data_IF_699495160625
#
_entry.id   IF_699495160625
#
_cell.length_a   1.000
_cell.length_b   1.000
_cell.length_c   1.000
_cell.angle_alpha   90.00
_cell.angle_beta   90.00
_cell.angle_gamma   90.00
#
_symmetry.space_group_name_H-M   'P 1'
#
loop_
_entity.id
_entity.type
_entity.pdbx_description
1 polymer ?
#
# COMPACT_ATOMS: atom_id res chain seq x y z
N UNK A 1 28.21 28.16 -21.75
CA UNK A 1 28.20 27.44 -23.28
C UNK A 1 26.57 28.03 -23.07
N UNK A 2 26.16 27.88 -24.39
CA UNK A 2 24.99 28.49 -24.50
C UNK A 2 23.89 27.38 -25.56
N UNK A 3 24.20 26.27 -25.00
CA UNK A 3 22.93 24.81 -26.10
C UNK A 3 21.85 25.54 -26.57
N UNK A 4 21.58 25.20 -27.32
CA UNK A 4 20.33 25.53 -28.15
C UNK A 4 18.98 24.40 -27.18
N UNK A 5 17.65 24.73 -27.98
CA UNK A 5 16.69 24.10 -27.17
C UNK A 5 16.59 22.33 -27.72
N UNK A 6 16.93 22.58 -29.68
CA UNK A 6 17.44 21.34 -29.71
C UNK A 6 18.25 20.50 -30.05
N UNK A 7 19.50 21.23 -29.49
CA UNK A 7 20.53 20.58 -28.91
C UNK A 7 20.69 19.42 -27.60
N UNK A 8 19.87 20.32 -26.52
CA UNK A 8 19.41 20.04 -25.10
C UNK A 8 17.89 18.76 -25.76
N UNK A 9 17.18 18.55 -26.62
CA UNK A 9 17.06 17.55 -26.67
C UNK A 9 17.36 16.38 -27.25
N UNK A 10 18.23 16.77 -28.36
CA UNK A 10 19.16 15.32 -28.83
C UNK A 10 20.00 15.00 -27.69
N UNK A 11 20.32 15.67 -26.95
CA UNK A 11 21.27 15.14 -26.18
C UNK A 11 20.41 14.19 -25.12
N UNK A 12 19.32 14.70 -24.98
CA UNK A 12 18.38 14.20 -23.97
C UNK A 12 17.84 12.86 -24.32
N UNK A 13 17.21 12.63 -25.52
CA UNK A 13 17.54 11.53 -26.68
C UNK A 13 18.22 10.46 -26.57
N UNK A 14 19.88 11.16 -26.98
CA UNK A 14 20.80 9.64 -26.97
C UNK A 14 20.73 9.37 -25.58
N UNK A 15 20.81 10.27 -24.63
CA UNK A 15 20.92 9.93 -23.20
C UNK A 15 20.45 8.90 -23.11
N UNK A 16 18.76 8.92 -22.98
CA UNK A 16 17.26 8.02 -22.64
C UNK A 16 17.32 6.55 -23.66
N UNK A 17 18.42 6.77 -24.63
CA UNK A 17 18.81 5.43 -25.47
C UNK A 17 19.98 4.48 -24.57
N UNK A 18 20.71 5.23 -24.29
CA UNK A 18 21.84 4.76 -23.74
C UNK A 18 21.09 4.10 -21.85
N UNK A 19 20.24 4.84 -21.55
CA UNK A 19 19.63 4.65 -20.40
C UNK A 19 18.46 3.49 -19.76
N UNK A 20 17.81 3.34 -21.35
CA UNK A 20 16.94 2.24 -21.64
C UNK A 20 17.73 0.63 -22.15
N UNK A 21 19.01 0.89 -22.90
CA UNK A 21 19.92 -0.64 -22.46
C UNK A 21 20.26 -0.62 -21.20
N UNK A 22 20.83 -0.09 -20.35
CA UNK A 22 20.83 -0.24 -19.34
C UNK A 22 20.07 -0.92 -17.87
N UNK A 23 18.87 -0.35 -18.77
CA UNK A 23 17.67 -0.39 -17.76
C UNK A 23 17.35 -2.27 -18.25
N UNK A 24 17.21 -2.58 -20.07
CA UNK A 24 16.80 -3.19 -20.31
C UNK A 24 18.20 -5.24 -20.24
N UNK A 25 19.32 -4.03 -19.68
CA UNK A 25 20.19 -4.97 -19.44
C UNK A 25 20.71 -5.53 -18.33
N UNK A 26 19.51 -4.84 -17.22
CA UNK A 26 19.65 -5.56 -15.50
C UNK A 26 19.15 -6.87 -15.16
N UNK A 27 19.87 -7.46 -14.66
CA UNK A 27 19.52 -8.89 -14.25
C UNK A 27 18.38 -8.62 -13.01
N UNK A 28 17.30 -9.10 -13.28
CA UNK A 28 16.16 -8.90 -12.35
C UNK A 28 15.41 -10.40 -11.43
N UNK A 29 16.50 -11.26 -11.70
CA UNK A 29 16.72 -12.41 -10.78
C UNK A 29 16.70 -12.08 -9.27
N UNK A 30 16.77 -11.02 -8.86
CA UNK A 30 17.51 -10.50 -7.20
C UNK A 30 16.36 -9.85 -7.04
N UNK A 31 15.17 -9.81 -7.84
CA UNK A 31 14.35 -9.15 -7.21
C UNK A 31 13.13 -9.89 -6.51
N UNK A 32 12.80 -9.77 -5.38
CA UNK A 32 12.00 -10.77 -4.08
C UNK A 32 10.99 -10.46 -3.99
N UNK A 33 10.45 -8.86 -3.67
CA UNK A 33 9.05 -8.35 -3.23
C UNK A 33 8.94 -7.71 -4.74
N UNK A 34 7.75 -7.67 -5.11
CA UNK A 34 7.69 -6.90 -6.69
C UNK A 34 6.20 -6.07 -5.88
N UNK A 35 5.87 -5.03 -6.29
CA UNK A 35 4.77 -4.09 -6.42
C UNK A 35 4.46 -3.88 -7.42
N UNK A 36 3.35 -3.97 -8.09
CA UNK A 36 2.68 -3.41 -9.21
C UNK A 36 1.56 -2.43 -9.24
N UNK A 37 1.21 -1.11 -9.70
CA UNK A 37 0.53 -0.82 -10.01
C UNK A 37 0.11 0.36 -11.40
N UNK A 38 -0.85 1.09 -11.53
CA UNK A 38 -1.11 2.35 -12.57
C UNK A 38 -1.33 3.53 -12.45
N UNK A 39 -0.47 4.37 -13.01
CA UNK A 39 -0.87 5.80 -12.99
C UNK A 39 -1.25 6.64 -14.18
N UNK A 40 -1.85 7.68 -14.26
CA UNK A 40 -2.36 8.02 -15.76
C UNK A 40 -1.39 9.37 -15.65
N UNK A 41 -1.11 9.62 -17.15
CA UNK A 41 -0.12 11.02 -17.37
C UNK A 41 -0.48 11.27 -18.94
N UNK A 42 -0.98 12.03 -19.30
CA UNK A 42 -1.83 12.98 -20.59
C UNK A 42 -2.20 12.02 -20.70
N UNK A 43 -3.94 11.30 -20.47
CA UNK A 43 -4.78 10.29 -20.95
C UNK A 43 -4.60 9.25 -21.40
N UNK A 44 -3.01 8.41 -20.86
CA UNK A 44 -2.41 7.30 -21.08
C UNK A 44 -2.05 6.87 -19.47
N UNK A 45 -2.20 5.25 -19.73
CA UNK A 45 -1.68 4.46 -18.15
C UNK A 45 -0.30 4.38 -18.51
N UNK A 46 0.19 4.94 -17.42
CA UNK A 46 1.68 4.45 -16.85
C UNK A 46 1.64 3.34 -15.96
N UNK A 47 2.16 1.94 -16.49
CA UNK A 47 2.63 0.72 -16.18
C UNK A 47 4.11 0.93 -15.11
N UNK A 48 3.56 0.38 -13.43
CA UNK A 48 4.67 0.94 -12.78
C UNK A 48 5.16 -0.47 -12.46
N UNK A 49 6.39 -1.06 -11.95
CA UNK A 49 6.61 -1.94 -10.73
C UNK A 49 8.21 -1.63 -10.13
N UNK A 50 8.04 -2.00 -9.09
CA UNK A 50 9.24 -1.62 -7.83
C UNK A 50 9.41 -2.78 -7.15
N UNK A 51 10.50 -3.22 -7.11
CA UNK A 51 11.19 -4.06 -5.69
C UNK A 51 11.38 -3.35 -4.36
N UNK A 52 10.46 -3.26 -3.59
CA UNK A 52 10.30 -3.35 -2.34
C UNK A 52 11.29 -2.92 -1.73
N UNK A 53 12.00 -4.56 -1.36
CA UNK A 53 13.06 -3.86 -0.52
C UNK A 53 14.16 -3.44 -0.63
N UNK A 54 14.85 -3.06 -2.10
CA UNK A 54 15.50 -2.69 -2.74
C UNK A 54 15.18 -0.79 -3.01
N UNK A 55 13.86 -0.98 -3.51
CA UNK A 55 13.03 0.64 -4.18
C UNK A 55 13.92 0.66 -5.73
N UNK A 56 13.97 -0.70 -6.43
CA UNK A 56 14.48 -0.45 -7.98
C UNK A 56 13.79 -0.89 -8.62
N UNK A 57 13.24 0.14 -9.67
CA UNK A 57 12.51 0.40 -10.51
C UNK A 57 12.36 -0.46 -11.51
N UNK A 58 11.85 -1.55 -11.80
CA UNK A 58 12.12 -2.58 -12.87
C UNK A 58 10.95 -2.74 -14.14
N UNK A 59 9.82 -1.63 -13.74
CA UNK A 59 8.95 -1.49 -14.88
C UNK A 59 8.78 0.77 -14.82
N UNK A 60 8.38 0.96 -16.08
CA UNK A 60 8.06 2.14 -15.91
C UNK A 60 7.46 2.53 -17.71
N UNK A 61 6.36 1.76 -17.86
CA UNK A 61 5.89 1.69 -19.09
C UNK A 61 4.62 2.49 -19.68
N UNK A 62 4.75 3.50 -20.42
CA UNK A 62 3.46 4.45 -21.45
C UNK A 62 2.77 3.59 -22.01
N UNK A 63 1.52 3.26 -22.04
CA UNK A 63 0.80 1.85 -22.59
C UNK A 63 -0.29 3.07 -23.30
N UNK A 64 -1.09 2.52 -24.21
CA UNK A 64 -2.52 2.67 -25.20
C UNK A 64 -3.62 2.36 -24.00
N UNK A 65 -3.49 1.21 -23.38
CA UNK A 65 -4.14 0.47 -22.53
C UNK A 65 -3.77 -0.34 -21.05
N UNK A 66 -4.35 -0.57 -20.16
CA UNK A 66 -4.14 -1.27 -19.48
C UNK A 66 -4.54 -2.66 -19.06
N UNK A 67 -5.51 -2.98 -20.08
CA UNK A 67 -5.73 -4.19 -19.96
C UNK A 67 -4.98 -5.64 -19.92
N UNK A 68 -5.49 -6.57 -19.70
CA UNK A 68 -4.57 -7.80 -19.64
C UNK A 68 -3.40 -7.99 -20.71
N UNK A 69 -4.19 -8.02 -21.50
CA UNK A 69 -3.06 -8.46 -22.94
C UNK A 69 -1.81 -7.67 -22.41
N UNK A 70 -2.15 -6.09 -22.41
CA UNK A 70 -0.80 -4.86 -22.42
C UNK A 70 0.10 -5.36 -20.96
N UNK A 71 -0.83 -5.80 -20.22
CA UNK A 71 0.09 -6.21 -18.65
C UNK A 71 0.54 -7.28 -19.06
N UNK A 72 0.13 -8.65 -19.69
CA UNK A 72 0.81 -9.68 -19.73
C UNK A 72 2.05 -9.09 -20.76
N UNK A 73 2.50 -8.50 -21.98
CA UNK A 73 3.30 -8.15 -22.81
C UNK A 73 4.61 -7.69 -21.77
N UNK A 74 4.01 -6.91 -21.04
CA UNK A 74 5.04 -6.20 -19.78
C UNK A 74 6.01 -7.38 -19.01
N UNK A 75 5.10 -8.42 -18.30
CA UNK A 75 5.54 -9.07 -17.66
C UNK A 75 6.14 -9.75 -18.18
N UNK A 76 5.95 -10.17 -19.76
CA UNK A 76 6.68 -11.47 -20.35
C UNK A 76 8.37 -10.80 -20.76
N UNK A 77 7.98 -9.44 -20.78
CA UNK A 77 9.53 -9.10 -21.02
C UNK A 77 9.99 -8.73 -19.92
N UNK A 78 9.63 -8.60 -18.73
CA UNK A 78 10.16 -8.61 -17.35
C UNK A 78 11.10 -10.40 -16.91
N UNK A 79 10.04 -11.28 -17.56
CA UNK A 79 10.83 -12.67 -17.17
C UNK A 79 12.07 -12.93 -18.15
N UNK A 80 11.88 -12.18 -19.36
CA UNK A 80 13.16 -12.29 -20.21
C UNK A 80 14.20 -11.59 -19.35
N UNK A 81 14.35 -10.83 -18.41
CA UNK A 81 15.34 -10.15 -17.83
C UNK A 81 15.73 -11.04 -16.44
N UNK A 82 15.10 -12.48 -16.71
CA UNK A 82 15.02 -13.09 -14.84
C UNK A 82 14.14 -12.63 -13.75
N UNK A 83 13.22 -11.46 -14.46
CA UNK A 83 12.30 -11.50 -13.15
C UNK A 83 11.08 -12.56 -12.58
N UNK A 84 11.33 -13.13 -11.78
CA UNK A 84 10.60 -14.01 -10.40
C UNK A 84 10.69 -14.20 -9.06
N UNK A 85 9.79 -13.06 -8.85
CA UNK A 85 9.64 -13.05 -7.47
C UNK A 85 9.11 -13.78 -6.53
N UNK A 86 9.32 -14.25 -5.34
CA UNK A 86 8.86 -14.84 -4.60
C UNK A 86 7.13 -14.49 -4.19
N UNK A 87 6.80 -13.51 -4.39
CA UNK A 87 5.76 -12.71 -4.51
C UNK A 87 5.42 -11.08 -5.02
N UNK A 88 4.30 -11.16 -5.67
CA UNK A 88 3.83 -9.64 -5.65
C UNK A 88 3.04 -9.22 -5.23
N UNK A 89 2.78 -7.80 -4.70
CA UNK A 89 1.88 -7.12 -4.35
C UNK A 89 1.05 -5.64 -5.63
N UNK A 90 -0.44 -6.27 -5.51
CA UNK A 90 -0.94 -5.17 -6.68
C UNK A 90 -2.30 -5.31 -6.13
N UNK A 91 -2.51 -3.59 -6.63
CA UNK A 91 -4.34 -3.33 -6.23
C UNK A 91 -5.74 -4.59 -7.17
N UNK A 92 -6.37 -4.12 -7.19
CA UNK A 92 -7.67 -4.89 -7.64
C UNK A 92 -8.04 -4.92 -9.42
N UNK A 93 -7.17 -4.43 -9.83
CA UNK A 93 -7.29 -3.69 -11.62
C UNK A 93 -7.54 -5.49 -12.18
N UNK A 94 -8.45 -6.09 -12.64
CA UNK A 94 -8.82 -7.30 -13.51
C UNK A 94 -8.23 -7.19 -14.92
N UNK A 95 -7.67 -6.18 -15.39
CA UNK A 95 -6.19 -6.25 -16.21
C UNK A 95 -5.31 -6.66 -15.59
N UNK A 96 -4.43 -6.17 -14.44
CA UNK A 96 -3.36 -6.14 -14.05
C UNK A 96 -2.71 -7.86 -13.28
N UNK A 97 -4.68 -8.05 -12.51
CA UNK A 97 -4.84 -9.35 -11.83
C UNK A 97 -4.85 -10.63 -12.67
N UNK A 98 -5.42 -10.41 -13.28
CA UNK A 98 -5.77 -11.40 -14.93
C UNK A 98 -4.54 -11.56 -15.61
N UNK A 99 -4.07 -10.88 -15.95
CA UNK A 99 -2.11 -10.97 -16.62
C UNK A 99 -1.45 -11.47 -15.70
N UNK A 100 -1.40 -11.27 -14.58
CA UNK A 100 -0.25 -11.71 -13.62
C UNK A 100 -0.91 -13.91 -13.42
N UNK A 101 -2.14 -13.84 -13.36
CA UNK A 101 -2.08 -15.34 -13.11
C UNK A 101 -2.35 -15.74 -14.54
N UNK A 102 -2.12 -15.24 -15.44
CA UNK A 102 -2.18 -16.02 -16.91
C UNK A 102 -0.76 -16.28 -17.13
N UNK A 103 0.58 -14.77 -16.43
CA UNK A 103 1.82 -15.35 -17.03
C UNK A 103 2.65 -15.68 -15.74
N UNK A 104 2.46 -15.76 -14.73
CA UNK A 104 2.89 -15.86 -13.52
C UNK A 104 2.15 -16.64 -12.63
N UNK A 105 1.29 -17.29 -12.77
CA UNK A 105 0.41 -18.10 -12.13
C UNK A 105 0.92 -18.75 -10.95
N UNK A 106 2.18 -19.22 -11.28
CA UNK A 106 2.07 -19.73 -9.38
C UNK A 106 3.34 -18.51 -8.60
N UNK A 107 3.28 -18.00 -8.67
CA UNK A 107 3.84 -16.66 -8.08
C UNK A 107 2.13 -15.80 -7.20
N UNK A 108 2.65 -15.60 -5.95
CA UNK A 108 1.13 -15.17 -5.01
C UNK A 108 1.63 -13.78 -5.59
N UNK A 109 0.01 -13.01 -5.65
CA UNK A 109 -0.19 -12.07 -5.98
C UNK A 109 -1.10 -11.18 -5.16
N UNK A 110 -0.57 -10.53 -3.85
CA UNK A 110 -1.82 -10.29 -2.65
C UNK A 110 -2.19 -9.01 -2.85
N UNK A 111 -3.42 -8.98 -2.45
CA UNK A 111 -3.81 -7.80 -2.28
C UNK A 111 -3.37 -6.72 -1.53
N UNK A 112 -3.49 -5.62 -1.96
CA UNK A 112 -2.72 -4.01 -1.45
C UNK A 112 -3.47 -3.50 -0.16
N UNK A 113 -2.95 -3.22 0.88
CA UNK A 113 -3.62 -2.84 1.57
C UNK A 113 -4.16 -1.44 2.20
N UNK A 114 -3.18 -0.52 1.05
CA UNK A 114 -3.20 1.10 1.18
C UNK A 114 -4.50 1.08 0.42
N UNK A 115 -5.13 0.34 -0.37
CA UNK A 115 -6.42 0.63 -1.55
C UNK A 115 -7.95 0.59 -0.66
N UNK A 116 -7.34 -1.21 0.39
CA UNK A 116 -8.67 -1.39 1.02
C UNK A 116 -8.79 -0.34 2.27
N UNK A 117 -7.93 0.15 2.57
CA UNK A 117 -7.77 1.44 3.46
C UNK A 117 -8.71 2.37 3.36
N UNK A 118 -8.17 2.89 2.39
CA UNK A 118 -8.38 4.14 1.52
C UNK A 118 -10.16 3.71 1.59
N UNK A 119 -10.02 2.88 0.69
CA UNK A 119 -12.22 2.56 0.70
C UNK A 119 -12.73 2.56 1.99
N UNK A 120 -12.31 1.95 2.73
CA UNK A 120 -12.59 2.35 4.81
C UNK A 120 -12.62 3.84 4.85
N UNK A 121 -11.59 4.19 4.42
CA UNK A 121 -11.79 6.19 5.19
C UNK A 121 -12.40 6.67 4.33
N UNK A 122 -12.63 6.12 3.20
CA UNK A 122 -13.88 7.24 2.13
C UNK A 122 -14.68 6.66 2.71
N UNK A 123 -15.15 5.39 3.25
CA UNK A 123 -17.06 5.04 3.65
C UNK A 123 -16.78 6.02 4.75
N UNK A 124 -15.97 5.73 5.77
CA UNK A 124 -16.24 6.58 6.93
C UNK A 124 -16.67 8.00 6.72
N UNK A 125 -15.53 8.69 5.71
CA UNK A 125 -15.95 10.16 5.75
C UNK A 125 -17.02 10.58 4.97
N UNK A 126 -17.64 9.44 4.00
CA UNK A 126 -19.00 9.65 3.48
C UNK A 126 -20.04 9.41 4.49
N UNK A 127 -20.02 8.42 5.12
CA UNK A 127 -20.78 8.24 6.55
C UNK A 127 -21.59 9.63 7.22
N UNK A 128 -20.02 9.82 7.99
CA UNK A 128 -19.96 11.08 8.81
C UNK A 128 -20.22 12.50 7.92
N UNK A 129 -20.14 12.27 6.84
CA UNK A 129 -20.82 13.92 5.89
C UNK A 129 -22.11 13.53 5.76
N UNK A 130 -22.60 12.16 5.68
CA UNK A 130 -24.34 11.91 5.40
C UNK A 130 -24.96 12.43 6.72
N UNK A 131 -24.39 11.57 7.73
CA UNK A 131 -24.87 12.07 9.06
C UNK A 131 -25.63 13.62 9.77
N UNK A 132 -24.19 14.57 9.56
CA UNK A 132 -23.95 15.94 9.50
C UNK A 132 -24.63 16.61 8.19
N UNK A 133 -25.26 15.98 7.08
CA UNK A 133 -26.37 16.73 6.59
C UNK A 133 -27.50 15.96 6.95
N UNK A 134 -27.85 14.53 7.42
CA UNK A 134 -29.39 14.24 7.94
C UNK A 134 -29.38 15.17 9.06
N UNK A 135 -28.39 15.27 10.10
CA UNK A 135 -28.55 16.24 11.25
C UNK A 135 -28.97 17.62 10.79
N UNK A 136 -28.74 18.55 10.20
CA UNK A 136 -28.82 19.61 9.70
C UNK A 136 -30.43 19.76 9.24
N UNK A 137 -30.74 18.80 8.05
CA UNK A 137 -32.06 18.67 7.65
C UNK A 137 -32.63 18.61 8.68
N UNK A 138 -32.65 17.11 9.57
CA UNK A 138 -33.95 17.45 10.11
C UNK A 138 -33.92 18.22 11.82
N UNK A 139 -33.07 19.17 12.14
CA UNK A 139 -33.18 20.19 12.97
C UNK A 139 -34.04 21.34 11.91
N UNK A 140 -33.11 21.81 10.75
CA UNK A 140 -34.12 22.63 10.08
C UNK A 140 -35.93 22.49 9.81
N UNK A 141 -36.21 21.20 9.23
CA UNK A 141 -37.57 20.91 9.15
C UNK A 141 -38.67 20.90 10.52
N UNK A 142 -37.62 20.18 11.61
CA UNK A 142 -37.86 20.31 13.25
C UNK A 142 -38.40 22.38 13.54
N UNK A 143 -37.66 23.12 13.10
CA UNK A 143 -37.67 24.54 13.14
C UNK A 143 -39.08 24.92 12.35
N UNK A 144 -38.79 24.78 11.17
CA UNK A 144 -40.26 24.78 9.98
C UNK A 144 -41.83 24.18 10.82
N UNK A 145 -41.72 23.08 11.12
CA UNK A 145 -42.74 21.89 11.34
C UNK A 145 -43.80 22.71 12.57
N UNK A 146 -42.60 23.36 13.86
CA UNK A 146 -42.84 24.21 14.51
C UNK A 146 -43.70 25.59 14.32
N UNK A 147 -42.83 26.34 13.59
CA UNK A 147 -43.27 27.83 12.96
C UNK A 147 -44.51 27.51 11.77
N UNK A 148 -44.81 26.41 11.71
CA UNK A 148 -45.86 26.30 10.46
C UNK A 148 -47.27 26.83 11.01
N UNK A 149 -47.55 28.06 10.84
CA UNK A 149 -49.37 28.41 11.40
C UNK A 149 -50.78 27.72 10.58
N UNK A 150 -50.64 26.94 9.65
CA UNK A 150 -51.76 26.54 9.17
C UNK A 150 -51.47 25.23 8.84
N UNK A 151 -53.12 24.58 8.87
CA UNK A 151 -53.37 22.95 9.28
C UNK A 151 -52.67 22.50 7.98
N UNK A 152 -52.57 22.65 7.01
CA UNK A 152 -52.39 21.95 5.57
C UNK A 152 -51.09 21.86 5.23
N UNK A 153 -50.19 23.07 5.64
CA UNK A 153 -49.05 23.42 5.60
C UNK A 153 -48.20 22.07 6.69
N UNK A 154 -48.90 22.11 7.93
CA UNK A 154 -47.96 21.45 8.69
C UNK A 154 -47.56 19.97 8.58
N UNK A 155 -49.40 19.60 8.17
CA UNK A 155 -49.11 17.95 8.01
C UNK A 155 -48.15 17.55 6.45
N UNK A 156 -47.64 18.30 5.91
CA UNK A 156 -46.84 18.28 4.75
C UNK A 156 -45.32 18.35 5.50
N UNK A 157 -45.06 19.05 6.40
CA UNK A 157 -43.76 19.31 7.01
C UNK A 157 -43.84 18.19 8.18
N UNK A 158 -44.87 17.74 8.64
CA UNK A 158 -44.51 16.90 9.67
C UNK A 158 -44.44 15.24 8.94
N UNK A 159 -45.16 15.45 7.97
CA UNK A 159 -44.55 13.82 7.30
C UNK A 159 -43.63 13.83 6.35
N UNK A 160 -42.48 15.29 6.29
CA UNK A 160 -40.90 15.39 5.80
C UNK A 160 -40.36 14.73 6.66
N UNK A 161 -40.20 15.79 8.05
CA UNK A 161 -39.79 15.39 9.88
C UNK A 161 -39.31 13.91 10.26
N UNK A 162 -40.92 13.49 9.84
CA UNK A 162 -40.82 11.74 10.13
C UNK A 162 -39.79 11.30 9.33
N UNK A 163 -39.75 11.40 7.92
CA UNK A 163 -38.53 10.70 7.05
C UNK A 163 -37.42 11.21 7.28
N UNK A 164 -37.18 12.45 7.83
CA UNK A 164 -35.62 12.52 8.27
C UNK A 164 -35.38 12.34 9.36
N UNK A 165 -36.23 12.57 10.45
CA UNK A 165 -36.05 11.69 11.41
C UNK A 165 -35.05 10.33 11.54
N UNK A 166 -36.00 9.31 10.53
CA UNK A 166 -35.72 7.81 10.50
C UNK A 166 -34.14 8.48 9.76
N UNK A 167 -33.78 8.86 9.01
CA UNK A 167 -32.95 8.68 7.86
C UNK A 167 -32.00 9.15 9.41
N UNK A 168 -32.08 10.19 9.78
CA UNK A 168 -31.10 10.59 10.84
C UNK A 168 -30.38 9.72 12.06
N UNK A 169 -31.64 9.20 12.95
CA UNK A 169 -31.52 7.70 13.54
C UNK A 169 -30.80 6.68 12.68
N UNK A 170 -31.28 6.49 11.44
CA UNK A 170 -30.49 4.91 10.77
C UNK A 170 -29.07 5.91 10.63
N UNK A 171 -28.63 6.66 10.75
CA UNK A 171 -27.12 7.39 10.00
C UNK A 171 -26.34 7.36 11.43
N UNK A 172 -27.03 8.10 12.39
CA UNK A 172 -26.41 8.09 13.89
C UNK A 172 -26.46 7.08 14.44
N UNK A 173 -26.83 5.63 14.42
CA UNK A 173 -26.65 4.05 14.60
C UNK A 173 -25.39 3.80 13.64
N UNK A 174 -25.60 4.07 12.25
CA UNK A 174 -24.36 3.05 11.64
C UNK A 174 -23.35 3.78 11.71
N UNK A 175 -23.38 4.99 11.22
CA UNK A 175 -21.77 5.75 11.71
C UNK A 175 -21.17 5.59 12.37
N UNK A 176 -21.27 5.38 13.71
CA UNK A 176 -20.21 5.03 14.99
C UNK A 176 -20.17 3.42 15.04
N UNK A 177 -21.03 2.82 14.46
CA UNK A 177 -20.83 1.16 14.09
C UNK A 177 -19.79 1.01 13.39
N UNK A 178 -19.73 1.28 11.83
CA UNK A 178 -18.87 1.55 10.73
C UNK A 178 -17.82 1.82 10.97
N UNK A 179 -17.04 2.92 12.15
CA UNK A 179 -16.19 3.54 12.51
C UNK A 179 -15.80 2.30 13.39
N UNK A 180 -16.29 1.71 14.52
CA UNK A 180 -15.79 1.11 14.86
C UNK A 180 -15.17 -0.49 14.17
N UNK A 181 -16.03 -1.05 13.86
CA UNK A 181 -16.05 -2.23 13.05
C UNK A 181 -14.60 -1.44 11.71
N UNK A 182 -14.34 -0.26 11.18
CA UNK A 182 -13.42 -0.20 10.62
C UNK A 182 -12.03 -0.31 11.53
N UNK A 183 -12.12 0.56 12.11
CA UNK A 183 -10.97 0.31 13.70
C UNK A 183 -10.18 -1.04 14.00
N UNK A 184 -11.29 -1.85 14.04
CA UNK A 184 -10.76 -3.16 14.79
C UNK A 184 -10.37 -3.82 13.00
N UNK A 185 -10.88 -3.76 12.00
CA UNK A 185 -10.14 -4.08 10.66
C UNK A 185 -8.75 -3.61 10.85
N UNK A 186 -8.81 -2.50 10.72
CA UNK A 186 -6.96 -1.81 10.99
C UNK A 186 -6.03 -2.33 12.07
N UNK A 187 -6.61 -1.94 13.08
CA UNK A 187 -5.63 -1.81 14.35
C UNK A 187 -5.54 -3.74 14.43
N UNK A 188 -6.57 -4.25 14.74
CA UNK A 188 -6.46 -5.75 14.91
C UNK A 188 -6.42 -6.54 14.53
N UNK A 189 -7.09 -6.59 13.00
CA UNK A 189 -6.94 -7.55 11.77
C UNK A 189 -5.82 -7.25 11.00
N UNK A 190 -5.37 -5.81 10.86
CA UNK A 190 -4.46 -5.75 9.68
C UNK A 190 -3.31 -5.16 10.09
N UNK A 191 -2.91 -4.49 11.18
CA UNK A 191 -1.94 -4.44 12.07
C UNK A 191 -1.04 -5.50 12.08
N UNK A 192 0.43 -5.02 11.52
CA UNK A 192 1.64 -5.98 11.51
C UNK A 192 1.72 -6.82 12.69
N UNK A 193 1.75 -6.05 14.01
CA UNK A 193 1.77 -6.45 15.01
C UNK A 193 0.80 -6.75 15.77
N UNK A 194 0.08 -8.29 16.02
CA UNK A 194 -1.46 -8.68 16.13
C UNK A 194 -1.21 -10.25 16.70
N UNK A 195 -2.50 -10.52 16.48
CA UNK A 195 -2.66 -12.23 16.98
C UNK A 195 -2.62 -12.66 16.03
N UNK A 196 -2.03 -14.03 16.14
CA UNK A 196 -1.97 -15.38 15.15
C UNK A 196 -3.23 -15.40 13.75
N UNK A 197 -3.03 -15.87 12.94
CA UNK A 197 -3.82 -15.81 11.87
C UNK A 197 -4.96 -16.16 11.98
N UNK A 198 -5.14 -17.19 12.89
CA UNK A 198 -6.55 -17.91 13.43
C UNK A 198 -7.20 -17.04 13.75
N UNK A 199 -7.09 -16.36 14.82
CA UNK A 199 -7.53 -15.07 15.55
C UNK A 199 -7.84 -14.15 14.59
N UNK A 200 -7.05 -13.86 13.47
CA UNK A 200 -7.70 -12.83 12.61
C UNK A 200 -8.62 -12.97 11.62
N UNK A 201 -8.58 -14.06 11.34
CA UNK A 201 -9.51 -14.69 10.46
C UNK A 201 -10.74 -14.82 11.11
N UNK A 202 -11.27 -15.12 12.21
CA UNK A 202 -12.70 -15.34 13.09
C UNK A 202 -12.83 -13.63 13.27
N UNK A 203 -11.87 -12.87 13.84
CA UNK A 203 -12.03 -11.62 13.88
C UNK A 203 -12.59 -10.69 12.48
N UNK A 204 -11.80 -11.50 11.32
CA UNK A 204 -12.10 -10.40 10.33
C UNK A 204 -13.51 -11.10 9.71
N UNK A 205 -13.82 -12.33 10.10
CA UNK A 205 -15.66 -13.11 9.57
C UNK A 205 -16.44 -12.38 10.31
N UNK A 206 -16.28 -11.96 11.31
CA UNK A 206 -17.28 -11.14 11.98
C UNK A 206 -17.34 -9.76 11.90
N UNK A 207 -16.08 -9.11 11.87
CA UNK A 207 -16.43 -7.92 11.09
C UNK A 207 -17.00 -7.65 10.01
N UNK A 208 -17.19 -9.14 9.03
CA UNK A 208 -17.60 -8.54 7.87
C UNK A 208 -18.84 -8.92 7.78
N UNK A 209 -19.51 -10.09 8.85
CA UNK A 209 -20.74 -10.12 8.92
C UNK A 209 -21.13 -9.12 9.34
N UNK A 210 -20.62 -8.44 10.55
CA UNK A 210 -21.68 -6.93 11.13
C UNK A 210 -21.73 -5.77 9.90
N UNK A 211 -20.50 -5.82 8.92
CA UNK A 211 -20.66 -4.67 8.20
C UNK A 211 -22.32 -5.19 6.78
N UNK A 212 -22.15 -6.78 6.66
CA UNK A 212 -22.79 -7.35 6.14
C UNK A 212 -24.60 -6.76 6.59
N UNK A 213 -24.60 -7.15 7.75
CA UNK A 213 -25.92 -6.66 8.52
C UNK A 213 -26.10 -5.37 8.06
N UNK A 214 -25.55 -4.47 8.34
CA UNK A 214 -25.66 -2.92 8.30
C UNK A 214 -25.67 -2.73 6.71
N UNK A 215 -25.02 -3.21 5.84
CA UNK A 215 -25.59 -2.75 4.28
C UNK A 215 -26.74 -3.65 4.29
N UNK A 216 -27.43 -4.03 4.61
CA UNK A 216 -29.26 -4.36 4.45
C UNK A 216 -29.72 -3.32 5.08
N UNK A 217 -29.33 -2.35 5.93
CA UNK A 217 -30.32 -1.42 6.56
C UNK A 217 -29.22 -0.15 5.83
N UNK A 218 -28.67 0.14 4.85
CA UNK A 218 -28.24 1.41 3.84
C UNK A 218 -26.81 0.46 3.32
N UNK A 219 -27.40 0.15 2.07
CA UNK A 219 -26.84 -0.70 1.23
C UNK A 219 -25.41 0.50 0.33
N UNK A 220 -25.56 1.47 0.26
CA UNK A 220 -24.84 2.43 -0.54
C UNK A 220 -23.55 3.04 0.22
N UNK A 221 -22.52 2.39 -0.40
CA UNK A 221 -21.50 2.16 -0.34
C UNK A 221 -20.51 0.88 0.69
N UNK A 222 -21.21 0.40 1.31
CA UNK A 222 -20.87 -0.62 2.17
C UNK A 222 -20.95 -1.86 1.76
N UNK A 223 -22.11 -2.08 0.62
CA UNK A 223 -22.22 -3.27 0.06
C UNK A 223 -21.24 -3.55 -1.00
N UNK A 224 -20.54 -2.63 -1.54
CA UNK A 224 -19.31 -2.85 -2.18
C UNK A 224 -18.39 -2.92 -1.53
N UNK A 225 -18.14 -2.29 -0.26
CA UNK A 225 -17.00 -2.82 0.75
C UNK A 225 -16.85 -4.18 0.87
N UNK A 226 -18.41 -4.42 1.44
CA UNK A 226 -18.30 -6.08 1.98
C UNK A 226 -17.85 -6.55 0.84
N UNK A 227 -18.13 -6.50 -0.70
CA UNK A 227 -17.69 -7.62 -1.56
C UNK A 227 -15.98 -7.32 -1.84
N UNK A 228 -15.55 -6.40 -1.94
CA UNK A 228 -14.42 -6.57 -1.74
C UNK A 228 -13.66 -7.52 -0.42
N UNK A 229 -13.74 -6.83 0.73
CA UNK A 229 -13.51 -8.07 1.89
C UNK A 229 -13.96 -8.97 1.11
N UNK A 230 -14.60 -9.69 1.07
CA UNK A 230 -14.99 -10.88 1.30
C UNK A 230 -13.85 -11.77 0.03
N UNK A 231 -13.90 -11.03 -1.34
CA UNK A 231 -13.30 -11.64 -2.17
C UNK A 231 -11.80 -11.74 -2.10
N UNK A 232 -11.13 -10.53 -1.33
CA UNK A 232 -9.80 -10.28 -1.30
C UNK A 232 -9.08 -10.64 -0.03
N UNK A 233 -10.06 -11.68 1.01
CA UNK A 233 -9.59 -11.85 2.34
C UNK A 233 -8.62 -12.94 2.53
N UNK A 234 -8.51 -13.99 2.01
CA UNK A 234 -7.10 -14.53 2.27
C UNK A 234 -6.18 -13.80 1.54
N UNK A 235 -5.82 -12.63 0.18
CA UNK A 235 -4.57 -12.29 -0.15
C UNK A 235 -4.68 -10.62 0.82
N UNK A 236 -5.42 -10.58 1.48
CA UNK A 236 -5.22 -9.00 2.60
C UNK A 236 -4.44 -9.83 3.77
N UNK A 237 -4.65 -11.12 3.82
CA UNK A 237 -4.46 -12.02 5.61
C UNK A 237 -2.62 -12.52 5.17
N UNK A 238 -2.85 -12.42 3.83
CA UNK A 238 -1.29 -13.69 3.23
C UNK A 238 0.10 -13.17 4.31
N UNK A 239 -0.04 -11.82 4.62
CA UNK A 239 1.31 -11.37 5.52
C UNK A 239 1.45 -12.03 6.30
N UNK A 240 0.00 -11.98 7.20
CA UNK A 240 0.09 -13.12 8.78
C UNK A 240 0.94 -14.37 8.53
N UNK A 241 0.43 -15.06 7.05
CA UNK A 241 0.72 -16.38 6.68
C UNK A 241 2.47 -16.42 7.20
N UNK A 242 3.06 -15.09 5.95
CA UNK A 242 4.30 -15.54 6.28
C UNK A 242 4.87 -14.79 7.47
N UNK A 243 4.37 -14.01 8.47
CA UNK A 243 4.84 -13.69 9.51
C UNK A 243 4.76 -15.16 10.55
N UNK A 244 4.22 -15.71 10.48
CA UNK A 244 3.93 -17.44 11.26
C UNK A 244 4.49 -18.11 10.32
N UNK A 245 5.39 -18.14 9.22
CA UNK A 245 6.36 -18.65 8.72
C UNK A 245 7.55 -18.57 9.11
N UNK A 246 8.53 -17.41 9.63
CA UNK A 246 9.07 -16.79 9.49
C UNK A 246 9.13 -16.82 11.75
N UNK A 247 8.04 -16.75 12.45
CA UNK A 247 8.02 -16.88 13.69
C UNK A 247 7.89 -18.49 14.21
N UNK A 248 7.43 -19.66 13.18
CA UNK A 248 8.20 -20.82 13.39
C UNK A 248 9.88 -20.61 13.36
N UNK A 249 10.48 -20.06 12.75
CA UNK A 249 11.57 -20.25 12.12
C UNK A 249 12.64 -19.57 13.60
N UNK A 250 11.94 -18.55 14.29
CA UNK A 250 11.93 -17.92 15.43
C UNK A 250 12.38 -18.94 16.89
N UNK A 251 10.99 -19.60 16.59
CA UNK A 251 10.98 -20.53 18.29
C UNK A 251 11.51 -22.16 17.49
N UNK A 252 11.44 -22.29 16.05
CA UNK A 252 13.07 -23.29 16.16
C UNK A 252 14.23 -23.13 16.36
N UNK A 253 14.81 -21.92 15.92
CA UNK A 253 15.92 -21.62 16.26
C UNK A 253 16.57 -21.40 17.77
N UNK A 254 15.43 -20.92 18.62
CA UNK A 254 15.39 -20.41 19.74
C UNK A 254 14.79 -21.51 21.16
N UNK A 255 14.15 -22.50 20.52
CA UNK A 255 13.64 -24.04 21.22
C UNK A 255 12.80 -22.97 22.08
N UNK A 256 12.01 -22.42 21.87
CA UNK A 256 10.92 -21.93 22.12
C UNK A 256 9.02 -22.54 22.04
N UNK A 257 8.58 -21.77 22.34
CA UNK A 257 6.90 -22.23 21.50
C UNK A 257 6.54 -21.05 20.97
N UNK A 258 5.70 -21.34 19.58
CA UNK A 258 5.48 -20.46 18.81
C UNK A 258 4.66 -19.10 19.55
N UNK A 259 3.65 -19.91 20.70
CA UNK A 259 2.90 -18.94 21.15
C UNK A 259 3.58 -17.91 21.74
N UNK A 260 4.67 -18.20 22.46
CA UNK A 260 6.03 -17.35 23.03
C UNK A 260 6.12 -16.32 22.26
N UNK A 261 6.61 -16.60 21.03
CA UNK A 261 6.88 -15.42 19.83
C UNK A 261 5.78 -15.04 19.42
N UNK A 262 4.62 -15.47 19.49
CA UNK A 262 3.22 -14.31 19.38
C UNK A 262 2.82 -13.69 20.44
N UNK A 263 3.44 -13.96 21.71
CA UNK A 263 3.10 -13.12 22.95
C UNK A 263 4.01 -11.79 22.77
N UNK A 264 5.09 -12.06 22.16
CA UNK A 264 6.33 -11.44 22.25
C UNK A 264 6.19 -10.32 21.18
N UNK A 265 5.29 -10.81 19.81
CA UNK A 265 4.73 -9.70 18.91
C UNK A 265 3.58 -8.68 19.35
N UNK A 266 2.75 -9.79 20.18
CA UNK A 266 1.91 -8.43 20.45
C UNK A 266 2.33 -7.49 21.69
N UNK A 267 3.50 -7.28 22.23
CA UNK A 267 4.00 -6.30 22.95
C UNK A 267 3.99 -5.62 21.97
N UNK A 268 4.62 -5.54 20.80
CA UNK A 268 4.59 -4.57 19.94
C UNK A 268 3.67 -3.60 19.60
N UNK A 269 2.51 -3.89 19.75
CA UNK A 269 0.99 -2.88 20.12
C UNK A 269 1.38 -2.03 20.97
N UNK A 270 2.32 -2.00 22.01
CA UNK A 270 2.07 -1.08 23.33
C UNK A 270 3.44 -0.23 23.04
N UNK A 271 3.23 0.72 23.97
CA UNK A 271 4.40 1.44 24.28
C UNK A 271 5.81 1.28 24.45
N UNK A 272 6.45 0.96 23.65
CA UNK A 272 8.07 0.53 24.43
C UNK A 272 7.93 1.02 25.95
N UNK A 273 8.61 -0.12 26.72
CA UNK A 273 8.93 0.43 28.08
C UNK A 273 7.91 1.31 28.28
N UNK A 274 6.48 1.31 28.32
CA UNK A 274 5.53 1.67 29.03
C UNK A 274 4.71 0.38 30.27
N UNK A 275 4.47 1.03 30.78
CA UNK A 275 3.18 0.43 32.00
C UNK A 275 2.99 -0.83 31.59
N UNK A 276 2.05 -0.76 30.55
CA UNK A 276 1.09 -1.73 30.12
C UNK A 276 2.18 -2.72 29.01
N UNK A 277 3.46 -2.71 28.93
CA UNK A 277 4.59 -3.05 27.74
C UNK A 277 5.18 -4.23 29.29
N UNK A 278 5.62 -3.24 30.14
CA UNK A 278 5.67 -3.73 31.14
C UNK A 278 5.54 -4.75 31.90
N UNK A 279 4.02 -4.22 32.58
CA UNK A 279 2.62 -5.57 32.89
C UNK A 279 2.55 -7.02 31.95
N UNK A 280 2.83 -6.42 30.52
CA UNK A 280 2.71 -7.72 29.65
C UNK A 280 3.90 -8.72 29.32
N UNK A 281 4.92 -8.30 29.17
CA UNK A 281 6.20 -8.61 29.29
C UNK A 281 6.85 -9.43 30.62
N UNK A 282 6.25 -9.23 31.88
CA UNK A 282 7.59 -9.85 33.21
C UNK A 282 6.13 -11.51 32.95
N UNK A 283 5.06 -11.87 32.63
CA UNK A 283 4.69 -13.72 32.69
C UNK A 283 5.81 -14.00 31.32
N UNK A 284 6.21 -13.61 30.63
CA UNK A 284 7.09 -13.97 29.28
C UNK A 284 8.13 -14.35 29.92
N UNK A 285 8.86 -13.05 30.44
CA UNK A 285 10.22 -12.77 30.95
C UNK A 285 10.83 -14.53 32.16
N UNK A 286 9.43 -14.60 32.69
CA UNK A 286 9.24 -15.41 33.87
C UNK A 286 9.14 -16.74 33.26
N UNK A 287 8.98 -16.90 32.32
CA UNK A 287 8.65 -18.34 31.25
C UNK A 287 10.05 -18.65 30.76
N UNK A 288 11.09 -17.16 30.25
CA UNK A 288 11.85 -17.87 29.02
C UNK A 288 13.25 -17.33 29.72
N UNK A 289 13.29 -16.10 30.70
CA UNK A 289 14.36 -15.55 31.41
C UNK A 289 14.93 -13.98 30.32
N UNK A 290 15.70 -13.43 30.67
CA UNK A 290 15.83 -11.94 30.18
C UNK A 290 16.49 -12.30 28.65
N UNK A 291 17.37 -12.51 28.85
CA UNK A 291 18.39 -12.90 27.97
C UNK A 291 18.16 -13.84 26.48
N UNK A 292 16.76 -15.38 26.90
CA UNK A 292 16.49 -15.86 25.58
C UNK A 292 14.96 -14.55 25.13
N UNK A 293 14.45 -14.01 25.92
CA UNK A 293 13.25 -12.97 25.68
C UNK A 293 13.57 -12.10 24.52
N UNK A 294 15.27 -11.32 24.96
CA UNK A 294 15.54 -10.29 24.26
C UNK A 294 16.35 -10.68 22.87
N UNK A 295 16.80 -12.10 22.37
CA UNK A 295 16.91 -12.56 20.91
C UNK A 295 15.77 -13.11 20.60
N UNK A 296 14.42 -13.27 21.54
CA UNK A 296 12.94 -13.48 20.76
C UNK A 296 12.74 -12.49 20.19
N UNK A 297 12.76 -11.01 20.88
CA UNK A 297 12.41 -9.89 20.65
C UNK A 297 12.86 -9.55 19.42
N UNK A 298 14.05 -9.38 19.74
CA UNK A 298 14.81 -8.58 17.90
C UNK A 298 14.65 -9.42 17.01
N UNK A 299 14.36 -11.00 16.60
CA UNK A 299 13.77 -11.71 15.94
C UNK A 299 12.54 -11.23 15.59
N UNK A 300 11.90 -11.27 16.65
CA UNK A 300 10.40 -10.57 15.94
C UNK A 300 10.18 -9.43 15.15
N UNK A 301 10.98 -7.95 16.11
CA UNK A 301 10.87 -6.90 15.37
C UNK A 301 11.93 -7.01 13.74
N UNK A 302 12.84 -8.08 13.66
CA UNK A 302 13.46 -8.57 12.30
C UNK A 302 12.11 -9.09 11.64
N UNK A 303 11.61 -9.78 11.76
CA UNK A 303 10.27 -10.36 11.08
C UNK A 303 9.15 -9.57 10.58
N UNK A 304 8.71 -8.39 11.84
CA UNK A 304 8.14 -7.77 11.59
C UNK A 304 8.34 -6.37 10.30
N UNK A 305 9.44 -6.27 10.53
CA UNK A 305 10.53 -4.98 9.50
C UNK A 305 10.22 -5.44 8.24
N UNK A 306 10.88 -6.73 8.06
CA UNK A 306 10.96 -6.87 6.78
C UNK A 306 9.79 -7.84 5.85
N UNK A 307 8.67 -7.98 6.83
CA UNK A 307 7.07 -8.05 5.97
C UNK A 307 6.81 -7.05 5.53
N UNK A 308 6.52 -6.57 4.44
CA UNK A 308 5.25 -5.83 3.37
C UNK A 308 4.11 -6.19 3.58
N UNK A 309 2.83 -5.44 3.52
CA UNK A 309 1.45 -5.98 3.29
C UNK A 309 0.98 -4.57 2.51
N UNK A 310 1.70 -3.45 1.67
CA UNK A 310 1.31 -2.43 0.98
C UNK A 310 2.30 -2.09 0.00
N UNK A 311 1.88 -1.84 -1.46
CA UNK A 311 2.26 -1.09 -2.37
C UNK A 311 3.22 -0.12 -1.98
N UNK A 312 3.26 0.44 -0.84
CA UNK A 312 3.53 2.10 -0.72
C UNK A 312 4.58 2.38 -1.42
N UNK A 313 5.37 1.84 -1.52
CA UNK A 313 6.63 1.70 -2.41
C UNK A 313 6.71 2.23 -3.93
N UNK A 314 5.51 1.28 -4.55
CA UNK A 314 5.23 1.95 -5.72
C UNK A 314 4.43 3.19 -5.34
N UNK A 315 3.59 3.33 -5.10
CA UNK A 315 2.83 4.88 -4.45
C UNK A 315 3.92 5.95 -4.21
N UNK A 316 4.71 5.59 -3.71
CA UNK A 316 6.19 6.58 -3.81
C UNK A 316 7.23 6.92 -5.30
N UNK A 317 7.29 5.30 -6.00
CA UNK A 317 7.92 5.75 -7.48
C UNK A 317 6.91 6.69 -8.25
N UNK A 318 5.43 6.26 -8.31
CA UNK A 318 3.72 7.26 -8.50
C UNK A 318 4.39 8.57 -8.85
N UNK A 319 4.53 9.10 -7.45
CA UNK A 319 4.48 10.19 -7.04
C UNK A 319 5.57 11.31 -6.80
N UNK A 320 6.70 10.69 -7.15
CA UNK A 320 8.42 10.86 -7.20
C UNK A 320 8.09 10.99 -8.91
N UNK A 321 7.96 10.01 -10.10
CA UNK A 321 7.20 10.09 -11.51
C UNK A 321 6.69 11.17 -11.82
N UNK A 322 5.15 11.34 -10.91
CA UNK A 322 4.14 12.58 -11.50
C UNK A 322 5.37 13.98 -11.59
N UNK A 323 6.28 13.92 -10.18
CA UNK A 323 6.62 15.36 -10.18
C UNK A 323 7.82 15.69 -11.11
N UNK A 324 8.18 14.56 -12.14
CA UNK A 324 8.87 14.64 -13.11
C UNK A 324 8.17 15.25 -14.42
N UNK A 325 7.19 14.82 -14.24
CA UNK A 325 6.24 14.99 -15.44
C UNK A 325 5.24 16.15 -15.09
N UNK A 326 5.10 16.85 -14.43
CA UNK A 326 4.12 18.18 -13.94
C UNK A 326 4.61 19.61 -14.97
N UNK A 327 5.75 19.54 -15.06
CA UNK A 327 6.34 20.72 -16.11
C UNK A 327 6.38 20.12 -17.28
N UNK A 328 6.16 18.92 -18.12
CA UNK A 328 5.74 18.71 -19.55
C UNK A 328 4.79 19.20 -20.14
N UNK A 329 5.05 19.20 -21.39
CA UNK A 329 3.74 19.19 -22.16
C UNK A 329 3.24 17.61 -23.04
N UNK A 330 4.13 16.67 -22.38
CA UNK A 330 3.85 15.14 -23.30
C UNK A 330 4.63 14.26 -22.69
N UNK A 331 4.28 13.15 -22.40
CA UNK A 331 5.66 12.25 -22.08
C UNK A 331 5.70 11.02 -23.31
N UNK A 332 6.74 10.36 -23.41
CA UNK A 332 7.15 9.57 -23.98
C UNK A 332 7.83 8.28 -23.37
N UNK A 333 8.24 7.38 -23.90
CA UNK A 333 8.73 6.45 -23.46
C UNK A 333 9.64 6.77 -23.01
N UNK A 334 10.98 7.17 -24.12
CA UNK A 334 12.16 7.63 -24.05
C UNK A 334 12.81 8.57 -22.32
N UNK A 335 11.85 9.38 -22.42
CA UNK A 335 11.54 10.01 -20.93
C UNK A 335 11.32 9.23 -19.95
N UNK A 336 10.81 8.45 -20.10
CA UNK A 336 10.56 7.33 -18.57
C UNK A 336 11.57 6.65 -17.93
N UNK A 337 12.05 6.12 -19.57
CA UNK A 337 13.15 5.22 -19.28
C UNK A 337 14.38 5.98 -18.90
N UNK A 338 14.81 6.92 -18.90
CA UNK A 338 15.58 8.04 -18.16
C UNK A 338 14.90 8.33 -17.08
N UNK A 339 13.92 8.65 -16.66
CA UNK A 339 13.33 8.29 -15.03
C UNK A 339 13.66 7.14 -14.20
N UNK A 340 13.23 6.34 -15.03
CA UNK A 340 13.36 5.06 -14.29
C UNK A 340 14.98 4.79 -14.23
N UNK A 341 15.99 4.89 -14.98
CA UNK A 341 17.40 4.83 -14.84
C UNK A 341 17.81 6.18 -13.86
N UNK A 342 17.36 7.06 -13.80
CA UNK A 342 17.90 8.30 -12.71
C UNK A 342 17.38 7.76 -11.31
N UNK A 343 16.61 7.50 -11.52
CA UNK A 343 15.95 6.74 -9.74
C UNK A 343 16.40 5.99 -9.31
N UNK A 344 16.94 4.67 -10.19
CA UNK A 344 17.63 3.59 -10.07
C UNK A 344 18.98 3.92 -9.11
N UNK A 345 19.58 4.47 -9.87
CA UNK A 345 20.87 5.02 -9.90
C UNK A 345 21.48 5.93 -9.11
N UNK A 346 20.03 7.02 -8.09
CA UNK A 346 20.40 8.02 -7.51
C UNK A 346 20.36 7.71 -5.82
N UNK A 347 21.01 7.90 -5.17
CA UNK A 347 21.18 7.53 -3.86
C UNK A 347 20.47 8.15 -2.74
N UNK A 348 19.60 7.21 -2.11
CA UNK A 348 18.84 7.95 -0.80
C UNK A 348 19.64 8.83 -0.33
N UNK A 349 18.88 10.10 0.15
CA UNK A 349 19.23 11.33 0.58
C UNK A 349 19.10 11.30 2.38
N UNK A 350 17.61 10.56 2.40
CA UNK A 350 16.68 10.39 3.36
C UNK A 350 15.99 8.87 3.20
N UNK A 351 15.70 8.30 4.29
CA UNK A 351 14.78 7.22 4.42
C UNK A 351 14.40 7.07 5.54
N UNK A 352 13.35 5.62 5.76
CA UNK A 352 12.87 5.76 7.27
C UNK A 352 13.62 4.39 7.56
N UNK A 353 14.34 3.34 6.26
CA UNK A 353 15.28 2.42 6.57
C UNK A 353 16.66 3.02 6.49
N UNK A 354 17.11 3.41 7.66
CA UNK A 354 18.83 3.98 7.67
C UNK A 354 19.63 3.40 7.14
N UNK A 355 19.65 1.98 6.38
CA UNK A 355 20.46 0.94 5.76
C UNK A 355 20.52 1.58 4.27
N UNK A 356 19.46 2.26 3.74
CA UNK A 356 19.27 2.86 2.47
C UNK A 356 19.50 4.23 2.44
N UNK A 357 20.09 4.88 3.33
CA UNK A 357 20.91 6.36 3.28
C UNK A 357 22.11 5.93 2.17
N UNK A 358 22.31 6.69 1.54
CA UNK A 358 23.58 6.96 0.39
C UNK A 358 24.02 5.55 -0.29
N UNK A 359 23.21 4.96 -0.66
CA UNK A 359 22.74 3.80 -1.78
C UNK A 359 21.66 4.05 -2.34
N UNK A 360 21.96 3.64 -3.44
CA UNK A 360 20.87 3.47 -4.35
C UNK A 360 20.32 2.78 -4.36
N UNK A 361 18.85 2.41 -5.15
CA UNK A 361 18.13 1.17 -5.35
C UNK A 361 18.84 0.09 -5.85
N UNK A 362 19.34 0.54 -6.84
CA UNK A 362 20.66 -0.05 -8.04
C UNK A 362 21.29 -1.06 -7.05
N UNK A 363 22.21 -0.39 -6.36
CA UNK A 363 23.48 -0.68 -5.08
C UNK A 363 22.49 -2.04 -4.42
N UNK A 364 20.94 -1.49 -3.75
CA UNK A 364 21.12 -2.29 -2.61
C UNK A 364 20.35 -3.67 -3.35
N UNK A 365 19.68 -3.35 -4.55
CA UNK A 365 19.68 -4.34 -5.08
C UNK A 365 20.67 -5.56 -5.35
N UNK A 366 21.74 -5.17 -6.35
CA UNK A 366 23.06 -6.09 -6.61
C UNK A 366 23.73 -6.39 -5.36
N UNK A 367 23.57 -5.30 -4.60
CA UNK A 367 25.08 -5.41 -3.53
C UNK A 367 26.25 -5.18 -3.88
N UNK A 368 26.30 -4.13 -5.15
CA UNK A 368 27.00 -4.42 -5.63
C UNK A 368 27.46 -2.62 -5.60
N UNK A 369 28.27 -1.79 -5.59
CA UNK A 369 28.79 -0.39 -6.12
C UNK A 369 28.42 0.30 -7.54
N UNK A 370 28.51 1.38 -8.05
CA UNK A 370 28.60 1.83 -9.06
C UNK A 370 29.23 3.19 -9.23
N UNK A 371 28.75 3.67 -10.23
CA UNK A 371 29.73 5.19 -10.56
C UNK A 371 28.38 5.74 -10.70
N UNK A 372 28.68 7.52 -10.76
CA UNK A 372 28.25 8.13 -10.47
C UNK A 372 26.89 8.15 -11.68
N UNK A 373 25.77 8.15 -11.94
CA UNK A 373 24.61 7.84 -12.62
C UNK A 373 24.73 8.81 -13.69
N UNK A 374 25.78 9.82 -14.10
CA UNK A 374 26.32 10.54 -14.68
C UNK A 374 27.76 9.76 -15.78
N UNK A 375 28.19 9.21 -15.33
CA UNK A 375 29.53 8.36 -15.65
C UNK A 375 28.97 6.81 -16.41
N UNK A 376 27.97 6.22 -15.65
CA UNK A 376 27.48 5.34 -15.93
C UNK A 376 26.89 5.78 -17.42
N UNK A 377 26.23 6.93 -17.91
CA UNK A 377 25.62 7.17 -19.20
C UNK A 377 27.21 8.03 -20.06
N UNK A 378 28.20 7.86 -19.58
CA UNK A 378 29.43 8.20 -20.26
C UNK A 378 29.49 9.62 -20.21
N UNK A 379 29.12 10.65 -19.16
CA UNK A 379 29.17 11.89 -18.76
C UNK A 379 30.59 12.25 -17.42
N UNK A 380 31.55 13.11 -17.71
CA UNK A 380 32.07 13.11 -16.47
C UNK A 380 31.75 13.91 -16.12
N UNK A 381 31.79 13.86 -14.32
CA UNK A 381 31.54 14.76 -13.52
C UNK A 381 32.43 15.72 -13.20
N UNK A 382 31.45 16.97 -13.44
CA UNK A 382 32.13 18.56 -12.61
C UNK A 382 32.85 17.98 -11.44
N UNK A 383 34.07 17.65 -11.07
CA UNK A 383 34.63 17.60 -9.98
C UNK A 383 35.11 19.62 -9.53
N UNK A 384 34.06 20.10 -8.48
CA UNK A 384 34.80 20.94 -7.49
C UNK A 384 36.18 21.22 -7.10
N UNK A 385 36.99 21.74 -7.78
CA UNK A 385 38.49 22.24 -7.05
C UNK A 385 38.54 22.23 -5.73
N UNK A 386 38.87 21.26 -4.88
CA UNK A 386 38.73 21.61 -3.47
C UNK A 386 39.58 22.95 -2.76
N UNK A 387 38.72 23.21 -2.29
CA UNK A 387 39.25 25.14 -1.87
C UNK A 387 40.54 24.81 -1.10
#
# INVERSE_FOLDING_TARGET
YSMSLGSISNLMNETALVAKAHNQAQDLSKVRLGAHDEMYAYGRPILAGIDIPSFYCYLLSQEKSRDTVTWAINLLDLQKQGFNPERVIADDADGLRNAHAMVMGDIPCDYDHFHISKDMMDLRRFLKNRLRTAETEYFEAAVMATDAALDKTKAKYTNQLSALEREFNLLNHISPTINTLISWMEHDVFNMPGSPIKLRRELFNFILQEFEALAKMHPHRIHGLCTKLRNQRDGLLAFVDVLDCKFHDIAKKHNCTLDVVWRICQLQRCTYYGDTYHQRSLPILDEVGEELFDLIEDGVLAALNSTEKTSSAVENLNGRTKSYLHNRKECNQSFLDFICFYLNHTPFRRSARESRVGRSPTEILTGKQHPHWLEILGYSRFKRAAA
#
